data_IF_124647232870
#
_entry.id   IF_124647232870
#
_cell.length_a   1.000
_cell.length_b   1.000
_cell.length_c   1.000
_cell.angle_alpha   90.00
_cell.angle_beta   90.00
_cell.angle_gamma   90.00
#
_symmetry.space_group_name_H-M   'P 1'
#
loop_
_entity.id
_entity.type
_entity.pdbx_description
1 polymer ?
#
# COMPACT_ATOMS: atom_id res chain seq x y z
N UNK A 1 10.57 -42.03 -12.78
CA UNK A 1 10.03 -41.24 -11.41
C UNK A 1 10.46 -39.74 -11.00
N UNK A 2 9.60 -38.97 -11.66
CA UNK A 2 9.94 -37.41 -12.06
C UNK A 2 9.22 -36.63 -11.05
N UNK A 3 9.74 -35.70 -10.54
CA UNK A 3 9.73 -34.05 -9.96
C UNK A 3 8.16 -33.73 -9.12
N UNK A 4 7.70 -34.92 -8.35
CA UNK A 4 6.80 -34.71 -8.16
C UNK A 4 7.07 -33.46 -6.22
N UNK A 5 8.52 -33.96 -5.90
CA UNK A 5 8.95 -32.38 -4.91
C UNK A 5 8.56 -30.76 -5.68
N UNK A 6 8.99 -31.15 -7.12
CA UNK A 6 9.04 -29.89 -7.57
C UNK A 6 7.24 -29.09 -7.90
N UNK A 7 6.44 -30.00 -7.84
CA UNK A 7 4.94 -29.67 -7.76
C UNK A 7 4.45 -29.09 -6.66
N UNK A 8 4.69 -28.99 -4.90
CA UNK A 8 4.43 -28.38 -4.20
C UNK A 8 4.83 -27.30 -4.38
N UNK A 9 6.25 -26.88 -4.81
CA UNK A 9 6.89 -25.41 -4.66
C UNK A 9 6.27 -24.98 -5.88
N UNK A 10 6.25 -25.74 -7.14
CA UNK A 10 5.15 -24.73 -8.12
C UNK A 10 3.84 -24.19 -7.88
N UNK A 11 3.46 -24.97 -6.93
CA UNK A 11 1.73 -24.86 -6.75
C UNK A 11 1.70 -23.66 -5.83
N UNK A 12 2.74 -23.81 -4.74
CA UNK A 12 2.86 -22.43 -3.65
C UNK A 12 3.31 -21.31 -4.32
N UNK A 13 4.12 -21.32 -5.12
CA UNK A 13 4.34 -20.50 -5.73
C UNK A 13 3.33 -19.43 -6.80
N UNK A 14 2.47 -20.77 -7.69
CA UNK A 14 1.66 -20.15 -8.53
C UNK A 14 0.17 -19.72 -7.44
N UNK A 15 0.31 -20.25 -6.27
CA UNK A 15 -0.86 -19.19 -5.52
C UNK A 15 -0.93 -18.03 -4.96
N UNK A 16 0.87 -17.66 -4.60
CA UNK A 16 1.07 -16.41 -3.98
C UNK A 16 1.39 -15.01 -5.00
N UNK A 17 1.07 -15.97 -6.64
CA UNK A 17 1.02 -15.06 -7.38
C UNK A 17 -0.04 -14.87 -7.93
N UNK A 18 -1.06 -15.51 -7.57
CA UNK A 18 -2.53 -15.62 -7.70
C UNK A 18 -2.95 -14.31 -6.73
N UNK A 19 -2.76 -14.51 -5.54
CA UNK A 19 -3.08 -13.81 -4.24
C UNK A 19 -2.45 -12.32 -4.77
N UNK A 20 -1.44 -12.23 -5.23
CA UNK A 20 -0.64 -10.37 -5.37
C UNK A 20 -1.40 -10.13 -6.50
N UNK A 21 -2.10 -11.07 -7.34
CA UNK A 21 -2.24 -10.43 -8.90
C UNK A 21 -4.18 -9.90 -8.54
N UNK A 22 -4.56 -10.96 -7.44
CA UNK A 22 -5.82 -10.32 -7.04
C UNK A 22 -5.73 -9.34 -6.22
N UNK A 23 -5.25 -9.06 -5.12
CA UNK A 23 -5.42 -7.87 -4.94
C UNK A 23 -4.23 -6.64 -5.57
N UNK A 24 -3.68 -6.49 -6.27
CA UNK A 24 -3.48 -5.32 -7.24
C UNK A 24 -4.34 -5.36 -8.26
N UNK A 25 -5.03 -6.66 -9.09
CA UNK A 25 -6.70 -5.96 -9.89
C UNK A 25 -7.67 -5.79 -8.77
N UNK A 26 -7.98 -5.85 -7.53
CA UNK A 26 -8.57 -4.92 -6.65
C UNK A 26 -8.31 -3.80 -6.02
N UNK A 27 -7.01 -3.17 -6.14
CA UNK A 27 -6.36 -1.76 -6.27
C UNK A 27 -6.89 -1.40 -7.61
N UNK A 28 -6.61 -1.56 -8.70
CA UNK A 28 -6.82 -0.91 -9.63
C UNK A 28 -8.37 -0.50 -10.00
N UNK A 29 -9.66 -1.65 -9.53
CA UNK A 29 -10.75 -0.98 -9.33
C UNK A 29 -10.68 0.03 -8.81
N UNK A 30 -10.75 -0.04 -7.76
CA UNK A 30 -10.54 0.67 -6.18
C UNK A 30 -10.08 2.24 -7.27
N UNK A 31 -9.08 2.25 -7.16
CA UNK A 31 -8.61 3.32 -7.71
C UNK A 31 -9.54 3.77 -8.68
N UNK A 32 -9.56 3.06 -9.74
CA UNK A 32 -10.47 4.24 -11.06
C UNK A 32 -11.87 4.28 -10.47
N UNK A 33 -12.60 3.53 -9.69
CA UNK A 33 -13.89 4.05 -9.02
C UNK A 33 -13.44 5.15 -8.38
N UNK A 34 -12.21 5.82 -7.51
CA UNK A 34 -11.91 6.93 -6.58
C UNK A 34 -11.87 8.33 -8.19
N UNK A 35 -10.68 7.69 -8.65
CA UNK A 35 -10.71 8.89 -9.20
C UNK A 35 -10.97 8.94 -10.96
N UNK A 36 -10.99 8.05 -11.26
CA UNK A 36 -11.33 7.73 -12.67
C UNK A 36 -10.83 6.87 -13.36
N UNK A 37 -10.95 6.44 -15.09
CA UNK A 37 -10.24 5.48 -15.61
C UNK A 37 -8.65 5.88 -16.31
N UNK A 38 -8.35 7.24 -16.54
CA UNK A 38 -7.57 7.79 -16.84
C UNK A 38 -6.29 7.80 -15.73
N UNK A 39 -4.82 6.89 -16.22
CA UNK A 39 -3.92 7.40 -15.14
C UNK A 39 -3.33 8.25 -15.61
N UNK A 40 -3.39 9.17 -16.14
CA UNK A 40 -2.45 10.22 -16.30
C UNK A 40 -3.10 11.44 -15.50
N UNK A 41 -4.63 10.97 -15.28
CA UNK A 41 -5.53 12.16 -14.49
C UNK A 41 -5.84 11.65 -12.45
N UNK A 42 -5.04 10.10 -12.73
CA UNK A 42 -5.65 9.30 -11.68
C UNK A 42 -3.56 9.18 -11.35
N UNK A 43 -3.02 9.55 -10.56
CA UNK A 43 -1.76 9.26 -9.59
C UNK A 43 -1.79 7.78 -9.14
N UNK A 44 -3.04 7.65 -8.23
CA UNK A 44 -3.37 6.37 -7.56
C UNK A 44 -3.54 5.69 -8.52
N UNK A 45 -3.83 5.51 -9.82
CA UNK A 45 -4.47 4.42 -10.53
C UNK A 45 -3.15 4.21 -11.54
N UNK A 46 -2.20 4.86 -11.45
CA UNK A 46 -0.97 5.16 -12.52
C UNK A 46 0.00 4.31 -11.79
N UNK A 47 0.14 4.66 -10.34
CA UNK A 47 1.07 3.64 -9.34
C UNK A 47 0.87 2.21 -9.07
N UNK A 48 -0.76 2.05 -9.00
CA UNK A 48 -1.33 0.51 -9.04
C UNK A 48 -0.94 -0.16 -10.43
N UNK A 49 -1.25 0.39 -11.47
CA UNK A 49 -0.88 0.31 -13.25
C UNK A 49 0.70 -0.40 -13.35
N UNK A 50 1.60 0.23 -12.92
CA UNK A 50 2.83 0.26 -12.62
C UNK A 50 3.23 -1.05 -12.33
N UNK A 51 2.86 -1.22 -10.56
CA UNK A 51 3.00 -2.59 -9.55
C UNK A 51 2.27 -3.62 -10.31
N UNK A 52 1.06 -3.71 -10.83
CA UNK A 52 0.66 -4.35 -12.03
C UNK A 52 1.72 -5.43 -13.21
N UNK A 53 1.97 -4.19 -13.83
CA UNK A 53 2.94 -4.66 -15.02
C UNK A 53 4.05 -4.94 -14.28
N UNK A 54 5.02 -4.69 -13.21
CA UNK A 54 6.35 -5.12 -12.67
C UNK A 54 5.50 -6.80 -12.11
N UNK A 55 4.62 -6.56 -11.22
CA UNK A 55 3.67 -8.25 -11.15
C UNK A 55 3.62 -8.89 -12.22
N UNK A 56 3.72 -8.92 -13.13
CA UNK A 56 3.55 -8.94 -14.78
C UNK A 56 1.81 -9.75 -15.10
N UNK A 57 1.15 -8.94 -14.66
CA UNK A 57 0.01 -8.74 -14.58
C UNK A 57 -0.38 -8.97 -15.77
N UNK A 58 -1.43 -9.69 -16.84
CA UNK A 58 -1.60 -8.92 -17.92
C UNK A 58 -2.32 -7.75 -18.34
N UNK A 59 -2.03 -7.49 -19.25
CA UNK A 59 -2.86 -6.09 -19.79
C UNK A 59 -4.30 -6.21 -20.15
N UNK A 60 -4.74 -7.35 -20.26
CA UNK A 60 -6.31 -7.23 -21.09
C UNK A 60 -7.05 -7.36 -19.58
N UNK A 61 -6.20 -7.64 -18.44
CA UNK A 61 -6.61 -8.03 -16.89
C UNK A 61 -6.85 -6.55 -16.11
N UNK A 62 -5.81 -5.77 -16.45
CA UNK A 62 -5.40 -4.57 -16.43
C UNK A 62 -6.46 -3.87 -16.30
N UNK A 63 -6.93 -3.76 -17.91
CA UNK A 63 -8.04 -2.76 -18.67
C UNK A 63 -8.99 -3.14 -18.12
N UNK A 64 -9.71 -4.48 -17.84
CA UNK A 64 -10.39 -5.32 -17.24
C UNK A 64 -10.92 -4.57 -16.27
N UNK A 65 -9.91 -4.06 -15.35
CA UNK A 65 -9.85 -4.04 -13.79
C UNK A 65 -10.81 -2.57 -13.78
N UNK A 66 -9.84 -1.74 -14.12
CA UNK A 66 -10.11 -0.14 -14.46
C UNK A 66 -11.14 0.01 -15.35
N UNK A 67 -11.94 -0.33 -16.34
CA UNK A 67 -13.27 -0.37 -16.93
C UNK A 67 -14.50 -1.11 -15.78
N UNK A 68 -14.37 -1.82 -15.42
CA UNK A 68 -14.81 -2.33 -14.27
C UNK A 68 -14.95 -1.37 -12.74
N UNK A 69 -13.86 -1.48 -12.40
CA UNK A 69 -14.07 0.09 -11.11
C UNK A 69 -13.99 1.37 -11.53
N UNK A 70 -14.44 1.76 -13.22
CA UNK A 70 -14.85 2.94 -12.83
C UNK A 70 -16.17 2.78 -13.39
N UNK A 71 -16.95 2.00 -13.49
CA UNK A 71 -18.21 1.54 -13.77
C UNK A 71 -18.45 1.94 -15.32
N UNK A 72 -17.79 1.08 -15.91
CA UNK A 72 -17.54 1.22 -17.70
C UNK A 72 -18.35 0.08 -18.68
N UNK A 73 -18.70 -1.20 -17.34
CA UNK A 73 -19.25 -1.86 -17.39
C UNK A 73 -20.54 -2.92 -16.47
N UNK A 74 -21.56 -3.32 -17.09
CA UNK A 74 -22.40 -3.58 -15.80
C UNK A 74 -22.30 -4.36 -14.75
N UNK A 75 -21.43 -4.55 -14.68
CA UNK A 75 -21.00 -5.19 -13.21
C UNK A 75 -20.84 -3.98 -12.13
N UNK A 76 -21.20 -4.09 -11.27
CA UNK A 76 -20.95 -3.17 -10.01
C UNK A 76 -19.93 -3.67 -9.25
N UNK A 77 -19.09 -3.00 -9.46
CA UNK A 77 -17.78 -3.49 -7.95
C UNK A 77 -18.30 -2.46 -6.63
N UNK A 78 -18.99 -3.20 -5.67
CA UNK A 78 -19.38 -2.89 -3.92
C UNK A 78 -17.58 -3.14 -3.27
N UNK A 79 -16.89 -3.20 -3.61
CA UNK A 79 -15.95 -2.88 -2.32
C UNK A 79 -16.02 -1.79 -1.56
N UNK A 80 -15.81 -1.97 -0.27
CA UNK A 80 -15.64 -1.29 0.82
C UNK A 80 -14.53 -1.52 1.63
N UNK A 81 -13.89 -0.04 1.80
CA UNK A 81 -12.31 -0.11 2.44
C UNK A 81 -13.06 0.33 4.47
N UNK A 82 -12.68 -1.04 4.57
CA UNK A 82 -12.64 -1.37 6.21
C UNK A 82 -11.44 -1.17 7.04
N UNK A 83 -11.45 -0.49 7.48
CA UNK A 83 -10.08 0.22 9.07
C UNK A 83 -10.47 -1.22 10.31
N UNK A 84 -9.46 -2.26 10.28
CA UNK A 84 -9.12 -2.74 11.55
C UNK A 84 -7.76 -2.53 12.48
N UNK A 85 -8.08 -2.35 13.75
CA UNK A 85 -6.87 -1.42 14.48
C UNK A 85 -7.02 -2.53 15.89
N UNK A 86 -5.32 -2.90 16.04
CA UNK A 86 -5.02 -3.15 17.27
C UNK A 86 -3.93 -3.50 17.55
N UNK A 87 -3.34 -4.45 18.18
CA UNK A 87 -1.94 -4.83 18.56
C UNK A 87 -1.31 -6.31 18.06
N UNK A 88 -0.29 -6.34 17.57
CA UNK A 88 0.34 -7.47 16.99
C UNK A 88 0.93 -8.02 18.13
N UNK A 89 1.77 -9.14 18.69
CA UNK A 89 2.48 -9.62 19.58
C UNK A 89 3.27 -8.34 20.44
N UNK A 90 3.79 -8.39 21.54
CA UNK A 90 4.78 -7.42 22.00
C UNK A 90 3.75 -5.76 21.97
N UNK A 91 3.14 -5.81 22.12
CA UNK A 91 1.68 -4.66 22.07
C UNK A 91 2.27 -3.69 21.10
N UNK A 92 2.74 -4.30 19.71
CA UNK A 92 3.10 -3.49 18.45
C UNK A 92 1.94 -2.39 17.59
N UNK A 93 1.14 -1.44 17.57
CA UNK A 93 0.35 -1.07 17.32
C UNK A 93 0.16 -1.44 15.93
N UNK A 94 -0.79 -1.66 14.77
CA UNK A 94 -1.05 -2.53 14.16
C UNK A 94 -2.19 -1.30 13.51
N UNK A 95 -2.41 -0.89 12.30
CA UNK A 95 -3.38 -1.02 11.57
C UNK A 95 -3.70 -1.36 10.31
N UNK A 96 -4.97 -2.26 9.79
CA UNK A 96 -5.00 -2.85 8.48
C UNK A 96 -6.07 -2.39 8.17
N UNK A 97 -5.46 -1.82 6.59
CA UNK A 97 -6.65 -1.61 5.43
C UNK A 97 -7.39 -2.96 4.84
N UNK A 98 -8.79 -3.49 4.50
CA UNK A 98 -9.05 -4.18 4.38
C UNK A 98 -9.72 -3.67 2.65
N UNK A 99 -10.15 -4.38 1.65
CA UNK A 99 -10.95 -3.99 0.44
C UNK A 99 -12.25 -4.78 0.57
N UNK A 100 -12.97 -5.39 0.65
CA UNK A 100 -13.66 -6.55 0.90
C UNK A 100 -14.92 -6.04 -0.19
N UNK A 101 -15.63 -6.74 -0.36
CA UNK A 101 -16.82 -7.11 -1.18
C UNK A 101 -18.25 -7.46 -0.06
N UNK A 102 -17.39 -7.89 1.11
CA UNK A 102 -18.46 -8.40 2.28
C UNK A 102 -17.64 -8.44 3.49
N UNK A 103 -18.22 -7.47 3.66
CA UNK A 103 -17.71 -7.17 5.22
C UNK A 103 -18.04 -8.53 6.26
N UNK A 104 -19.23 -8.91 6.11
CA UNK A 104 -19.65 -10.35 7.15
C UNK A 104 -18.66 -11.72 7.05
N UNK A 105 -18.48 -11.56 6.20
CA UNK A 105 -16.76 -12.55 5.76
C UNK A 105 -16.06 -12.04 6.22
N UNK A 106 -15.68 -10.57 5.69
CA UNK A 106 -14.15 -9.99 6.33
C UNK A 106 -13.73 -9.97 7.60
N UNK A 107 -14.68 -9.51 8.58
CA UNK A 107 -14.90 -8.95 9.96
C UNK A 107 -14.32 -10.26 10.88
N UNK A 108 -15.26 -11.32 10.64
CA UNK A 108 -14.71 -12.51 11.70
C UNK A 108 -13.33 -13.20 11.12
N UNK A 109 -12.88 -13.00 9.89
CA UNK A 109 -11.37 -13.65 9.61
C UNK A 109 -10.46 -13.03 9.64
N UNK A 110 -10.29 -11.40 9.59
CA UNK A 110 -9.58 -10.67 10.34
C UNK A 110 -9.35 -10.56 11.84
N UNK A 111 -10.68 -10.75 12.43
CA UNK A 111 -10.30 -11.33 13.82
C UNK A 111 -10.23 -12.44 14.51
N UNK A 112 -9.63 -13.22 13.81
CA UNK A 112 -9.29 -14.52 13.85
C UNK A 112 -7.70 -14.50 13.57
N UNK A 113 -7.06 -13.97 12.83
CA UNK A 113 -5.67 -13.55 12.73
C UNK A 113 -5.56 -12.91 14.06
N UNK A 114 -5.80 -12.12 14.53
CA UNK A 114 -5.78 -10.90 15.57
C UNK A 114 -5.55 -11.74 17.09
N UNK A 115 -5.69 -13.02 16.80
CA UNK A 115 -5.85 -14.06 18.04
C UNK A 115 -4.55 -14.34 18.82
N UNK A 116 -3.22 -13.60 17.90
CA UNK A 116 -1.92 -13.86 18.56
C UNK A 116 -1.91 -12.64 19.04
N UNK A 117 -2.18 -11.75 18.95
CA UNK A 117 -2.25 -10.00 19.27
C UNK A 117 -3.61 -9.92 20.07
N UNK A 118 -3.94 -8.38 19.52
CA UNK A 118 -5.18 -8.17 20.31
C UNK A 118 -5.94 -7.24 19.58
N UNK A 119 -7.35 -7.40 18.82
CA UNK A 119 -7.73 -6.94 17.75
C UNK A 119 -8.83 -5.19 19.16
N UNK A 120 -8.57 -4.28 18.68
CA UNK A 120 -9.16 -3.03 18.89
C UNK A 120 -10.26 -2.57 18.74
N UNK A 121 -10.46 -1.34 19.77
CA UNK A 121 -11.92 -0.70 18.96
C UNK A 121 -11.71 0.32 17.97
N UNK A 122 -12.24 0.78 17.08
CA UNK A 122 -12.07 2.08 16.09
C UNK A 122 -10.86 3.40 17.40
N UNK A 123 -10.09 3.18 16.13
CA UNK A 123 -9.07 4.65 17.21
C UNK A 123 -8.40 4.45 18.16
N UNK A 124 -8.42 2.83 18.28
CA UNK A 124 -7.80 2.19 19.53
C UNK A 124 -6.45 3.03 19.70
N UNK A 125 -5.42 2.66 17.97
CA UNK A 125 -4.15 2.59 17.99
C UNK A 125 -3.68 3.76 17.22
N UNK A 126 -4.89 4.65 16.92
CA UNK A 126 -4.93 5.87 15.64
C UNK A 126 -3.93 6.78 16.08
N UNK A 127 -3.44 7.11 17.44
CA UNK A 127 -2.82 7.83 18.30
C UNK A 127 -1.05 7.38 17.93
N UNK A 128 -0.77 6.51 17.68
CA UNK A 128 0.34 6.01 17.92
C UNK A 128 0.75 6.27 16.07
N UNK A 129 0.22 6.76 15.20
CA UNK A 129 0.41 7.04 13.73
C UNK A 129 0.09 7.99 13.09
N UNK A 130 1.10 9.18 12.57
CA UNK A 130 0.22 10.18 11.26
C UNK A 130 -0.49 9.64 10.46
N UNK A 131 -1.43 9.85 10.03
CA UNK A 131 -2.48 9.65 9.18
C UNK A 131 -2.28 11.07 7.93
N UNK A 132 -1.65 10.66 6.94
CA UNK A 132 -0.85 11.70 6.16
C UNK A 132 -0.86 11.29 4.84
N UNK A 133 -1.13 12.05 4.00
CA UNK A 133 -0.99 12.06 2.66
C UNK A 133 1.25 11.88 1.82
N UNK A 134 1.17 10.98 1.30
CA UNK A 134 2.74 10.84 0.85
C UNK A 134 2.99 10.42 -0.47
N UNK A 135 3.78 11.58 -0.86
CA UNK A 135 4.31 11.67 -2.67
C UNK A 135 5.57 10.89 -2.50
N UNK A 136 5.87 9.71 -2.81
CA UNK A 136 7.20 9.23 -3.55
C UNK A 136 7.89 9.50 -4.40
N UNK A 137 8.91 10.10 -4.83
CA UNK A 137 9.07 10.44 -6.20
C UNK A 137 10.67 10.78 -6.28
N UNK A 138 11.41 10.68 -7.58
CA UNK A 138 12.52 10.27 -8.09
C UNK A 138 12.86 11.87 -8.87
N UNK A 139 13.77 12.28 -8.60
CA UNK A 139 13.97 13.11 -9.74
C UNK A 139 15.68 12.69 -10.62
N UNK A 140 15.07 13.23 -12.14
CA UNK A 140 16.44 12.47 -12.91
C UNK A 140 18.15 13.70 -12.59
N UNK A 141 18.40 14.84 -12.27
CA UNK A 141 19.23 15.21 -11.62
C UNK A 141 19.50 14.85 -10.09
N UNK A 142 20.53 14.10 -9.82
CA UNK A 142 20.72 13.44 -8.60
C UNK A 142 21.04 14.95 -7.68
N UNK A 143 21.71 16.00 -8.13
CA UNK A 143 21.79 17.47 -7.51
C UNK A 143 20.85 18.21 -6.78
N UNK A 144 19.25 17.95 -7.36
CA UNK A 144 18.29 18.60 -7.29
C UNK A 144 17.74 18.25 -5.92
N UNK A 145 17.51 19.53 -5.08
CA UNK A 145 17.55 19.96 -3.78
C UNK A 145 15.68 19.61 -3.55
N UNK A 146 15.50 18.47 -2.45
CA UNK A 146 14.07 18.49 -2.47
C UNK A 146 13.14 19.18 -1.22
N UNK A 147 14.29 19.80 -0.65
CA UNK A 147 13.42 20.85 0.28
C UNK A 147 13.51 21.80 -0.13
N UNK A 148 14.03 22.33 -1.35
CA UNK A 148 13.00 23.58 -1.98
C UNK A 148 11.67 22.98 -3.09
N UNK A 149 11.86 22.40 -3.27
CA UNK A 149 10.38 21.91 -4.15
C UNK A 149 9.56 21.77 -3.37
N UNK A 150 9.97 20.78 -1.77
CA UNK A 150 8.79 20.45 -0.61
C UNK A 150 7.82 21.90 -0.59
N UNK A 151 9.03 22.70 -0.01
CA UNK A 151 8.34 23.90 0.08
C UNK A 151 7.29 25.04 -0.71
N UNK A 152 7.84 24.61 -2.14
CA UNK A 152 7.13 25.53 -3.56
C UNK A 152 5.91 24.43 -3.52
N UNK A 153 6.01 23.26 -3.38
CA UNK A 153 4.87 22.27 -3.49
C UNK A 153 4.01 22.37 -2.25
N UNK A 154 4.23 22.95 -1.44
CA UNK A 154 3.69 22.51 0.08
C UNK A 154 3.53 21.57 0.71
N UNK A 155 4.78 20.53 0.44
CA UNK A 155 4.64 19.31 1.62
C UNK A 155 5.02 20.35 2.92
N UNK A 156 4.81 19.21 3.63
CA UNK A 156 4.83 19.69 5.24
C UNK A 156 6.40 19.37 6.31
N UNK A 157 6.81 18.26 5.44
CA UNK A 157 8.02 17.44 6.20
C UNK A 157 8.89 16.47 4.84
N UNK A 158 9.84 16.19 4.88
CA UNK A 158 10.53 15.54 3.60
C UNK A 158 11.60 14.03 4.40
N UNK A 159 11.06 13.11 3.90
CA UNK A 159 11.76 12.00 4.39
C UNK A 159 12.91 11.19 3.54
N UNK A 160 13.57 10.77 3.87
CA UNK A 160 14.47 10.20 2.69
C UNK A 160 14.31 8.59 2.36
N UNK A 161 14.39 8.45 0.98
CA UNK A 161 13.78 7.13 0.33
C UNK A 161 15.09 6.23 0.92
N UNK A 162 14.62 4.96 0.55
CA UNK A 162 16.10 3.95 1.02
C UNK A 162 16.64 3.82 -0.55
N UNK A 163 17.94 3.50 -0.35
CA UNK A 163 18.26 3.41 -1.35
C UNK A 163 18.53 2.64 -2.50
N UNK A 164 17.79 1.60 -2.33
CA UNK A 164 17.68 0.71 -3.42
C UNK A 164 16.11 0.71 -4.10
N UNK A 165 15.61 1.72 -3.83
CA UNK A 165 13.84 2.49 -3.87
C UNK A 165 14.42 3.34 -5.25
N UNK A 166 15.89 4.12 -4.80
CA UNK A 166 16.27 5.33 -5.76
C UNK A 166 17.04 4.67 -6.85
N UNK A 167 16.27 4.63 -8.15
CA UNK A 167 17.40 4.35 -9.55
C UNK A 167 18.88 5.39 -9.65
N UNK A 168 19.95 4.33 -9.93
CA UNK A 168 21.33 4.63 -10.01
C UNK A 168 20.71 6.18 -10.97
N UNK A 169 22.15 6.96 -9.98
CA UNK A 169 22.21 8.52 -10.48
C UNK A 169 21.05 9.21 -10.30
N UNK A 170 20.03 9.26 -9.81
CA UNK A 170 18.97 9.93 -9.06
C UNK A 170 18.81 9.58 -8.04
N UNK A 171 17.67 11.40 -7.66
CA UNK A 171 17.61 11.95 -6.69
C UNK A 171 16.16 10.98 -6.31
N UNK A 172 16.06 10.52 -4.37
CA UNK A 172 14.86 10.28 -4.18
C UNK A 172 14.32 10.77 -3.13
N UNK A 173 13.04 11.01 -2.73
CA UNK A 173 12.19 11.80 -1.48
C UNK A 173 11.48 11.51 -1.49
N UNK A 174 10.47 11.16 0.04
CA UNK A 174 9.39 11.29 0.21
C UNK A 174 8.75 12.54 0.73
N UNK A 175 7.75 13.05 0.18
CA UNK A 175 7.35 14.39 0.83
C UNK A 175 5.73 13.84 1.56
N UNK A 176 5.77 14.56 2.82
CA UNK A 176 5.00 14.43 3.49
C UNK A 176 3.89 15.44 3.65
N UNK A 177 2.60 15.25 3.24
CA UNK A 177 1.25 16.39 3.46
C UNK A 177 0.09 16.26 4.18
N UNK A 178 -0.85 17.40 4.76
CA UNK A 178 -2.03 16.93 5.12
C UNK A 178 -2.63 15.86 3.78
N UNK A 179 -3.69 15.29 4.00
CA UNK A 179 -4.89 14.68 3.48
C UNK A 179 -5.06 15.12 2.30
N UNK A 180 -6.03 16.56 2.54
CA UNK A 180 -6.52 17.25 1.53
C UNK A 180 -5.74 17.87 0.72
N UNK A 181 -4.33 17.72 0.94
CA UNK A 181 -3.18 18.66 0.11
C UNK A 181 -2.73 18.10 -0.46
N UNK A 182 -2.55 16.05 -0.93
CA UNK A 182 -2.26 15.26 -1.19
C UNK A 182 -1.99 15.62 -2.68
N UNK A 183 -3.06 15.79 -3.72
CA UNK A 183 -3.18 15.99 -5.21
C UNK A 183 -2.78 16.95 -5.70
N UNK A 184 -2.77 18.04 -4.98
CA UNK A 184 -2.03 19.52 -4.50
C UNK A 184 -0.72 18.95 -4.87
N UNK A 185 -0.21 18.43 -3.88
CA UNK A 185 1.53 18.65 -3.43
C UNK A 185 2.46 17.41 -4.71
N UNK A 186 1.18 16.66 -5.03
CA UNK A 186 2.12 15.49 -6.31
C UNK A 186 1.53 16.06 -7.46
N UNK A 187 1.24 16.82 -7.91
CA UNK A 187 0.82 17.72 -9.42
C UNK A 187 2.23 18.82 -9.59
N UNK A 188 2.21 19.75 -8.43
CA UNK A 188 3.40 20.65 -8.21
C UNK A 188 4.87 19.53 -8.06
N UNK A 189 4.80 18.50 -7.78
CA UNK A 189 6.19 17.95 -7.62
C UNK A 189 6.40 17.65 -9.03
N UNK A 190 5.37 17.10 -9.94
CA UNK A 190 5.57 16.74 -11.28
C UNK A 190 6.11 17.68 -12.06
N UNK A 191 5.36 18.71 -11.77
CA UNK A 191 5.60 20.22 -12.43
C UNK A 191 6.99 20.83 -12.72
N UNK A 192 7.24 20.03 -11.67
CA UNK A 192 8.95 20.54 -10.76
C UNK A 192 9.92 19.64 -11.61
N UNK A 193 9.23 18.18 -11.96
CA UNK A 193 10.13 17.45 -13.00
C UNK A 193 10.44 16.28 -12.03
N UNK A 194 9.55 16.04 -10.88
CA UNK A 194 9.61 14.73 -9.98
C UNK A 194 9.01 13.67 -11.13
N UNK A 195 9.73 12.46 -10.97
CA UNK A 195 8.81 11.18 -11.34
C UNK A 195 7.91 10.67 -10.41
N UNK A 196 7.02 10.92 -10.00
CA UNK A 196 6.07 10.04 -8.89
C UNK A 196 5.87 8.64 -9.07
N UNK A 197 6.62 8.04 -8.02
CA UNK A 197 6.43 6.41 -8.05
C UNK A 197 5.19 6.08 -6.87
N UNK A 198 4.42 6.59 -6.20
CA UNK A 198 3.48 6.32 -5.26
C UNK A 198 2.81 7.87 -5.04
N UNK A 199 1.74 8.06 -5.13
CA UNK A 199 0.74 9.35 -4.51
C UNK A 199 -0.36 8.51 -3.30
N UNK A 200 0.04 8.52 -1.90
CA UNK A 200 -1.07 7.80 -1.09
C UNK A 200 -1.51 8.23 -0.23
N UNK A 201 -2.42 7.89 0.57
CA UNK A 201 -2.67 8.08 1.87
C UNK A 201 -2.25 6.90 3.10
N UNK A 202 -1.17 7.35 3.85
CA UNK A 202 -0.78 6.40 4.68
C UNK A 202 -0.89 6.41 6.25
N UNK A 203 -0.31 5.57 7.18
CA UNK A 203 -0.24 5.57 8.40
C UNK A 203 1.15 5.44 8.70
N UNK A 204 1.83 6.56 8.91
CA UNK A 204 3.58 6.36 9.54
C UNK A 204 3.45 6.32 11.02
N UNK A 205 4.09 5.47 11.50
CA UNK A 205 4.27 5.25 13.03
C UNK A 205 5.43 6.33 13.49
N UNK A 206 4.68 6.87 15.02
CA UNK A 206 5.65 8.30 15.49
C UNK A 206 6.91 7.10 16.25
N UNK A 207 6.30 6.21 16.91
CA UNK A 207 7.48 5.53 17.22
C UNK A 207 7.48 4.12 17.18
N UNK A 208 8.56 3.50 17.46
CA UNK A 208 8.93 2.48 17.33
C UNK A 208 9.07 1.55 18.43
N UNK A 209 8.34 0.53 19.30
CA UNK A 209 9.33 -0.51 20.30
C UNK A 209 10.19 -1.06 20.08
N UNK A 210 11.13 -0.89 21.15
CA UNK A 210 12.57 -1.45 20.91
C UNK A 210 11.93 -3.13 21.33
N UNK A 211 12.45 -3.70 20.21
CA UNK A 211 11.86 -5.32 20.36
C UNK A 211 13.58 -6.15 20.02
N UNK A 212 13.79 -6.96 20.83
CA UNK A 212 14.72 -8.12 20.54
C UNK A 212 14.41 -9.14 19.24
N UNK A 213 15.24 -9.77 18.59
CA UNK A 213 14.92 -10.65 17.36
C UNK A 213 14.17 -11.72 17.52
N UNK A 214 14.08 -12.00 18.64
CA UNK A 214 12.88 -12.84 18.91
C UNK A 214 11.44 -12.22 18.55
N UNK A 215 11.37 -11.58 19.76
CA UNK A 215 9.55 -10.53 19.26
C UNK A 215 10.00 -9.55 17.71
N UNK A 216 10.54 -9.58 17.16
CA UNK A 216 10.84 -8.78 16.10
C UNK A 216 9.59 -9.82 15.27
N UNK A 217 10.66 -11.15 15.03
CA UNK A 217 10.38 -12.67 14.22
C UNK A 217 8.73 -13.13 14.55
N UNK A 218 8.19 -12.63 16.23
CA UNK A 218 6.96 -13.07 16.32
C UNK A 218 5.76 -12.12 15.65
N UNK A 219 6.64 -10.84 15.97
CA UNK A 219 5.63 -9.49 15.07
C UNK A 219 5.67 -10.28 13.40
N UNK A 220 6.88 -9.87 13.35
CA UNK A 220 6.81 -10.06 11.37
C UNK A 220 5.66 -11.43 10.89
N UNK A 221 5.73 -12.39 11.95
CA UNK A 221 5.28 -13.80 11.25
C UNK A 221 3.89 -13.74 11.46
N UNK A 222 3.40 -12.47 12.54
CA UNK A 222 1.61 -11.91 12.44
C UNK A 222 1.52 -10.91 11.73
N UNK A 223 2.22 -10.13 10.96
CA UNK A 223 1.90 -9.18 10.22
C UNK A 223 2.02 -10.05 8.71
N UNK A 224 3.07 -10.77 8.50
CA UNK A 224 2.99 -11.71 7.05
C UNK A 224 1.86 -12.57 7.13
N UNK A 225 1.08 -13.09 8.46
CA UNK A 225 -0.49 -13.64 8.31
C UNK A 225 -1.14 -12.98 8.30
N UNK A 226 -1.65 -11.41 8.56
CA UNK A 226 -2.25 -10.67 7.70
C UNK A 226 -2.52 -10.24 6.43
N UNK A 227 -1.19 -9.78 5.79
CA UNK A 227 -1.07 -9.33 4.84
C UNK A 227 -1.13 -10.70 3.78
N UNK A 228 -1.29 -11.66 4.21
CA UNK A 228 -1.51 -12.99 2.91
C UNK A 228 -2.46 -13.57 2.90
N UNK A 229 -3.57 -12.98 3.58
CA UNK A 229 -5.04 -12.68 3.57
C UNK A 229 -5.98 -11.95 2.30
N UNK A 230 -6.56 -12.68 1.50
CA UNK A 230 -6.67 -12.05 0.24
C UNK A 230 -7.70 -10.73 0.35
N UNK A 231 -8.39 -10.11 1.39
CA UNK A 231 -8.93 -9.03 1.70
C UNK A 231 -8.30 -8.00 2.19
N UNK A 232 -7.06 -8.40 2.90
CA UNK A 232 -6.23 -7.27 3.46
C UNK A 232 -5.43 -6.73 2.52
N UNK A 233 -5.74 -5.56 2.13
CA UNK A 233 -4.86 -4.61 1.34
C UNK A 233 -3.52 -3.66 1.94
N UNK A 234 -3.80 -3.16 2.73
CA UNK A 234 -2.61 -2.75 3.72
C UNK A 234 -2.34 -3.04 5.04
N UNK A 235 -0.98 -3.57 5.60
CA UNK A 235 -1.04 -3.53 6.87
C UNK A 235 0.20 -2.54 7.14
N UNK A 236 -0.31 -1.91 8.24
CA UNK A 236 0.39 -0.79 8.78
C UNK A 236 1.32 -1.07 10.31
N UNK A 237 2.44 -0.85 10.74
CA UNK A 237 2.91 -1.34 11.80
C UNK A 237 3.97 -0.32 12.54
N UNK A 238 4.17 -0.23 13.68
CA UNK A 238 5.01 0.44 14.02
C UNK A 238 6.38 -0.51 14.35
N UNK A 239 6.86 -1.18 13.33
CA UNK A 239 8.05 -2.14 13.52
C UNK A 239 9.23 -1.49 12.37
N UNK A 240 10.63 -1.16 12.89
CA UNK A 240 11.44 -1.33 12.39
C UNK A 240 11.87 -2.22 11.50
#
# INVERSE_FOLDING_TARGET
>A
MGAQWKQAGREANAQKKGQVTAKLVRELMVAAKLGGPDPDLNPRLAAAVEKARKASVYRDTIERAIKKGSGQTDEKVNFELITFEGFAPHKVPVVVECLTDNRNRTAPEVRNLFRAGSLGQPGSVGFFFNHLGVVEATHPDPARDPETDAIEAGAQEIEALEPEEIPAGQKGARFLTEIKDLDAVSKALKAAGWNIISSEIRYLAKNFPDLDDSARKEVADFLNALDDHDDVHRVYAALK
#
